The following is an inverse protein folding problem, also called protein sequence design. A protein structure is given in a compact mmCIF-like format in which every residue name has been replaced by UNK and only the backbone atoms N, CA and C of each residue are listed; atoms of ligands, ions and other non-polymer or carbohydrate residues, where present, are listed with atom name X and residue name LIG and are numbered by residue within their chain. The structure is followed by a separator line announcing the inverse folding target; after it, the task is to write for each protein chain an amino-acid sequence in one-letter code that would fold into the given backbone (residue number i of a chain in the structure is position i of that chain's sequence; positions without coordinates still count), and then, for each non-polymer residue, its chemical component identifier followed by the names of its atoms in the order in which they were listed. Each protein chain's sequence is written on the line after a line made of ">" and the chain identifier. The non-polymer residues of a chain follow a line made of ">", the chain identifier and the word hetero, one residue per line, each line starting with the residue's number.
data_IF_811562480305
#
_entry.id   IF_811562480305
#
_cell.length_a   1.000
_cell.length_b   1.000
_cell.length_c   1.000
_cell.angle_alpha   90.00
_cell.angle_beta   90.00
_cell.angle_gamma   90.00
#
_symmetry.space_group_name_H-M   'P 1'
#
loop_
_entity.id
_entity.type
_entity.pdbx_description
1 polymer ?
#
# COMPACT_ATOMS: atom_id res chain seq x y z
N UNK A 1 14.78 25.33 11.32
CA UNK A 1 15.14 24.25 12.34
C UNK A 1 16.89 23.93 11.74
N UNK A 2 17.82 23.94 12.85
CA UNK A 2 19.26 23.61 12.23
C UNK A 2 19.30 21.57 11.47
N UNK A 3 20.16 21.76 10.59
CA UNK A 3 20.41 20.24 9.95
C UNK A 3 20.20 19.69 11.27
N UNK A 4 20.90 19.61 11.89
CA UNK A 4 21.46 18.39 13.06
C UNK A 4 19.70 18.03 13.67
N UNK A 5 18.54 19.14 14.09
CA UNK A 5 17.49 18.79 14.22
C UNK A 5 16.81 18.24 12.75
N UNK A 6 17.11 18.50 11.73
CA UNK A 6 16.17 18.10 10.54
C UNK A 6 16.75 16.54 10.22
N UNK A 7 18.34 16.40 10.51
CA UNK A 7 18.33 14.97 10.54
C UNK A 7 18.04 14.09 11.64
N UNK A 8 17.51 14.37 13.01
CA UNK A 8 17.12 14.00 14.33
C UNK A 8 15.55 13.54 13.83
N UNK A 9 14.67 14.57 13.32
CA UNK A 9 13.26 14.99 13.01
C UNK A 9 13.34 13.24 11.51
N UNK A 10 14.17 13.75 10.61
CA UNK A 10 13.99 12.04 9.60
C UNK A 10 14.46 10.69 10.26
N UNK A 11 15.22 10.89 10.98
CA UNK A 11 15.87 9.56 11.60
C UNK A 11 14.92 8.83 12.58
N UNK A 12 13.98 9.86 13.10
CA UNK A 12 12.92 9.38 13.97
C UNK A 12 11.80 9.04 12.57
N UNK A 13 11.21 9.59 12.00
CA UNK A 13 10.38 8.79 11.07
C UNK A 13 10.65 7.38 10.31
N UNK A 14 12.64 7.52 9.78
CA UNK A 14 12.54 6.51 9.34
C UNK A 14 12.53 5.19 10.56
N UNK A 15 13.28 5.51 11.73
CA UNK A 15 12.70 4.47 13.15
C UNK A 15 11.42 3.26 13.02
N UNK A 16 10.59 4.94 12.66
CA UNK A 16 9.47 4.35 13.45
C UNK A 16 8.30 3.50 12.33
N UNK A 17 8.69 3.83 11.04
CA UNK A 17 8.71 3.43 10.18
C UNK A 17 8.53 1.66 10.18
N UNK A 18 9.65 1.34 11.04
CA UNK A 18 9.82 -0.48 11.27
C UNK A 18 8.81 -0.28 12.00
N UNK A 19 8.60 -0.18 12.86
CA UNK A 19 7.79 -0.58 14.31
C UNK A 19 6.20 -1.32 14.06
N UNK A 20 5.54 -0.87 12.68
CA UNK A 20 4.46 -1.43 12.35
C UNK A 20 4.98 -3.12 11.93
N UNK A 21 5.99 -2.99 11.24
CA UNK A 21 6.61 -4.72 10.85
C UNK A 21 6.23 -6.09 12.01
N UNK A 22 6.69 -4.84 12.76
CA UNK A 22 6.95 -5.81 13.81
C UNK A 22 5.46 -6.25 15.22
N UNK A 23 4.68 -5.12 14.93
CA UNK A 23 3.93 -4.97 15.33
C UNK A 23 2.16 -5.80 14.82
N UNK A 24 2.40 -5.29 13.66
CA UNK A 24 0.73 -5.27 12.86
C UNK A 24 0.92 -7.05 12.15
N UNK A 25 1.88 -7.58 11.80
CA UNK A 25 2.08 -8.73 11.06
C UNK A 25 1.42 -9.96 11.85
N UNK A 26 1.60 -10.07 13.17
CA UNK A 26 0.73 -10.78 14.00
C UNK A 26 -0.45 -10.70 14.40
N UNK A 27 -0.97 -9.17 14.50
CA UNK A 27 -2.67 -8.43 15.13
C UNK A 27 -3.27 -8.29 13.53
N UNK A 28 -2.69 -8.26 12.61
CA UNK A 28 -3.79 -7.99 11.70
C UNK A 28 -4.05 -9.91 10.41
N UNK A 29 -3.44 -10.60 11.25
CA UNK A 29 -3.62 -12.24 10.81
C UNK A 29 -5.35 -12.71 11.67
N UNK A 30 -5.05 -11.85 12.60
CA UNK A 30 -6.47 -11.99 13.31
C UNK A 30 -7.82 -11.44 13.57
N UNK A 31 -7.58 -10.09 12.73
CA UNK A 31 -8.68 -9.42 12.04
C UNK A 31 -9.43 -10.05 11.08
N UNK A 32 -10.97 -9.83 11.45
CA UNK A 32 -11.87 -10.37 10.48
C UNK A 32 -12.23 -9.70 9.16
N UNK A 33 -11.65 -8.09 9.42
CA UNK A 33 -12.03 -7.28 8.27
C UNK A 33 -11.10 -5.96 8.67
N UNK A 34 -9.65 -5.57 8.05
CA UNK A 34 -9.24 -4.71 8.27
C UNK A 34 -9.66 -3.15 8.00
N UNK A 35 -10.53 -2.91 7.46
CA UNK A 35 -11.15 -1.29 7.20
C UNK A 35 -10.73 -0.74 8.12
N UNK A 36 -11.42 -0.58 8.79
CA UNK A 36 -10.83 -0.07 10.42
C UNK A 36 -9.22 0.46 10.42
N UNK A 37 -8.65 -0.78 10.10
CA UNK A 37 -6.99 -0.64 10.36
C UNK A 37 -6.39 0.38 9.27
N UNK A 38 -7.03 0.26 8.42
CA UNK A 38 -6.89 1.07 6.86
C UNK A 38 -6.68 2.12 6.93
N UNK A 39 -8.30 2.92 7.50
CA UNK A 39 -8.59 3.94 7.85
C UNK A 39 -8.44 5.02 8.74
N UNK A 40 -7.66 3.98 10.15
CA UNK A 40 -6.85 4.52 11.48
C UNK A 40 -5.43 4.91 11.21
N UNK A 41 -4.95 4.41 9.87
CA UNK A 41 -3.25 4.65 9.46
C UNK A 41 -3.41 5.26 8.68
N UNK A 42 -4.02 5.73 7.62
CA UNK A 42 -4.39 6.82 6.66
C UNK A 42 -4.82 7.94 7.30
N UNK A 43 -5.86 8.07 8.53
CA UNK A 43 -6.17 9.42 8.89
C UNK A 43 -4.77 9.76 9.79
N UNK A 44 -4.42 8.55 10.59
CA UNK A 44 -2.78 8.58 11.41
C UNK A 44 -1.76 9.89 10.44
N UNK A 45 -1.85 9.40 9.42
CA UNK A 45 -1.06 9.93 7.97
C UNK A 45 -1.19 11.07 7.94
N UNK A 46 -2.61 11.52 7.62
CA UNK A 46 -3.37 13.07 7.44
C UNK A 46 -2.82 13.73 8.32
N UNK A 47 -3.49 13.71 9.53
CA UNK A 47 -3.23 14.17 10.91
C UNK A 47 -1.83 14.31 11.46
N UNK A 48 -0.92 13.72 11.16
CA UNK A 48 0.70 14.28 10.98
C UNK A 48 1.09 15.08 10.12
N UNK A 49 0.44 15.20 8.81
CA UNK A 49 0.98 16.09 7.95
C UNK A 49 0.36 17.56 8.46
N UNK A 50 -1.07 17.55 8.91
CA UNK A 50 -1.97 18.68 9.49
C UNK A 50 -1.04 19.02 10.41
N UNK A 51 -0.84 18.34 11.48
CA UNK A 51 0.24 18.74 12.45
C UNK A 51 1.40 19.70 12.46
N UNK A 52 2.01 19.06 11.04
CA UNK A 52 3.29 20.01 10.86
C UNK A 52 3.24 21.32 10.52
N UNK A 53 1.92 21.17 10.18
CA UNK A 53 1.28 22.88 9.57
C UNK A 53 1.01 23.63 10.37
N UNK A 54 0.04 23.18 11.71
CA UNK A 54 -0.09 23.95 12.72
C UNK A 54 0.24 24.04 13.96
N UNK A 55 1.40 22.81 13.88
CA UNK A 55 2.42 22.95 16.00
C UNK A 55 3.52 22.29 14.79
N UNK A 56 4.58 22.76 14.37
CA UNK A 56 5.30 22.49 13.64
C UNK A 56 6.77 22.36 15.45
N UNK A 57 6.23 22.87 16.50
CA UNK A 57 7.59 22.86 17.23
C UNK A 57 7.29 21.31 17.61
N UNK A 58 6.26 20.40 17.64
CA UNK A 58 6.39 19.46 17.34
C UNK A 58 6.38 18.23 16.49
N UNK A 59 7.61 18.67 15.52
CA UNK A 59 7.55 18.20 14.42
C UNK A 59 8.52 16.93 14.85
N UNK A 60 9.04 16.55 15.99
CA UNK A 60 9.43 15.34 16.01
C UNK A 60 7.84 13.76 16.17
N UNK A 61 7.21 14.94 16.89
CA UNK A 61 5.80 13.74 17.37
C UNK A 61 5.58 13.76 16.31
N UNK A 62 5.60 14.37 15.08
CA UNK A 62 4.63 14.53 13.72
C UNK A 62 5.21 13.41 12.65
N UNK A 63 6.34 13.40 12.88
CA UNK A 63 7.37 12.54 12.36
C UNK A 63 7.22 11.39 13.00
N UNK A 64 6.87 11.02 14.17
CA UNK A 64 6.78 9.73 14.43
C UNK A 64 5.67 9.26 13.97
N UNK A 65 4.47 10.16 14.04
CA UNK A 65 3.07 8.89 13.62
C UNK A 65 3.12 9.38 11.64
N UNK A 66 3.96 9.86 11.60
CA UNK A 66 3.68 9.72 10.26
C UNK A 66 4.55 8.71 9.47
N UNK A 67 5.58 8.42 10.44
CA UNK A 67 7.13 7.26 9.83
C UNK A 67 5.98 6.09 10.41
N UNK A 68 5.14 5.68 11.48
CA UNK A 68 4.26 4.29 11.68
C UNK A 68 3.19 4.50 10.81
N UNK A 69 2.72 5.87 10.33
CA UNK A 69 1.53 5.50 9.55
C UNK A 69 1.80 4.73 7.91
N UNK A 70 3.03 5.66 7.87
CA UNK A 70 3.62 5.26 6.36
C UNK A 70 4.00 3.65 6.31
N UNK A 71 4.75 3.18 7.28
CA UNK A 71 4.96 1.53 7.53
C UNK A 71 3.81 0.96 7.59
N UNK A 72 3.04 1.10 8.47
CA UNK A 72 1.47 0.45 8.50
C UNK A 72 0.79 0.24 7.41
N UNK A 73 1.05 1.42 6.29
CA UNK A 73 0.41 1.57 5.44
C UNK A 73 0.91 0.55 4.04
N UNK A 74 2.24 0.44 4.40
CA UNK A 74 2.83 -0.79 3.49
C UNK A 74 2.31 -2.34 3.86
N UNK A 75 3.02 -2.55 5.00
CA UNK A 75 2.68 -3.45 5.65
C UNK A 75 0.86 -4.11 5.51
N UNK A 76 0.10 -3.06 5.44
CA UNK A 76 -1.53 -3.76 5.13
C UNK A 76 -1.57 -3.57 3.44
N UNK A 77 -1.11 -3.05 2.75
CA UNK A 77 -1.02 -3.03 1.51
C UNK A 77 -0.74 -4.26 1.09
N UNK A 78 0.85 -4.82 1.37
CA UNK A 78 1.10 -6.06 1.34
C UNK A 78 0.16 -7.50 1.46
N UNK A 79 -0.33 -7.38 2.95
CA UNK A 79 -1.15 -7.99 3.89
C UNK A 79 -2.43 -8.28 2.76
N UNK A 80 -2.91 -7.47 2.19
CA UNK A 80 -4.48 -7.15 1.58
C UNK A 80 -4.12 -7.95 0.29
N UNK A 81 -2.88 -7.89 -0.85
CA UNK A 81 -2.35 -8.92 -1.79
C UNK A 81 -2.69 -10.39 -1.39
N UNK A 82 -1.60 -10.65 -0.31
CA UNK A 82 -1.29 -12.22 0.27
C UNK A 82 -3.04 -12.81 0.31
N UNK A 83 -3.81 -12.10 1.35
CA UNK A 83 -5.26 -12.38 1.39
C UNK A 83 -6.06 -12.57 0.53
N UNK A 84 -6.25 -11.20 -0.52
CA UNK A 84 -7.34 -11.39 -2.01
C UNK A 84 -7.24 -12.30 -3.07
N UNK A 85 -5.69 -13.34 -3.17
CA UNK A 85 -4.89 -14.22 -4.08
C UNK A 85 -5.21 -15.40 -3.25
N UNK A 86 -5.60 -16.43 -4.58
CA UNK A 86 -5.33 -17.97 -3.87
C UNK A 86 -4.20 -18.64 -4.14
N UNK A 87 -3.18 -18.22 -4.82
CA UNK A 87 -2.01 -19.18 -5.67
C UNK A 87 -1.06 -17.75 -5.35
N UNK A 88 0.42 -18.58 -5.46
CA UNK A 88 1.56 -17.83 -5.20
C UNK A 88 1.99 -16.78 -6.91
N UNK A 89 1.44 -17.38 -8.07
CA UNK A 89 1.40 -16.66 -9.06
C UNK A 89 0.15 -15.47 -9.86
N UNK A 90 -0.70 -15.44 -8.97
CA UNK A 90 -1.47 -14.38 -8.56
C UNK A 90 -1.12 -13.31 -7.75
N UNK A 91 -0.08 -14.03 -6.70
CA UNK A 91 0.34 -12.99 -5.55
C UNK A 91 1.38 -12.56 -6.26
N UNK A 92 1.97 -13.03 -6.92
CA UNK A 92 3.11 -12.26 -7.41
C UNK A 92 2.86 -10.88 -8.37
N UNK A 93 2.10 -11.59 -9.33
CA UNK A 93 1.49 -10.59 -10.77
C UNK A 93 0.61 -9.34 -9.67
N UNK A 94 -0.07 -9.53 -8.63
CA UNK A 94 -0.82 -8.53 -8.21
C UNK A 94 0.48 -7.65 -7.42
N UNK A 95 0.84 -8.34 -6.60
CA UNK A 95 2.50 -7.14 -6.26
C UNK A 95 3.07 -6.87 -7.08
N UNK A 96 3.63 -7.10 -8.07
CA UNK A 96 4.82 -6.57 -9.32
C UNK A 96 3.56 -5.54 -9.86
N UNK A 97 2.23 -5.53 -10.30
CA UNK A 97 1.87 -4.36 -10.95
C UNK A 97 1.24 -3.69 -9.56
N UNK A 98 1.00 -3.59 -8.43
CA UNK A 98 0.84 -2.99 -7.34
C UNK A 98 2.23 -1.92 -7.34
N UNK A 99 3.41 -3.01 -6.96
CA UNK A 99 4.39 -1.88 -6.80
C UNK A 99 5.28 -1.06 -7.47
N UNK A 100 4.81 -1.84 -9.23
CA UNK A 100 5.18 -0.94 -10.04
C UNK A 100 4.92 0.90 -10.29
N UNK A 101 3.36 0.76 -10.02
CA UNK A 101 2.70 1.44 -10.11
C UNK A 101 2.77 2.55 -9.14
N UNK A 102 3.16 2.07 -7.97
CA UNK A 102 3.22 2.70 -6.53
C UNK A 102 5.15 3.27 -6.39
N UNK A 103 5.84 2.63 -7.02
CA UNK A 103 7.52 3.46 -7.12
C UNK A 103 7.22 4.44 -8.70
N UNK A 104 6.49 4.20 -9.57
CA UNK A 104 6.66 5.52 -10.57
C UNK A 104 6.20 6.79 -9.50
N UNK A 105 4.57 6.43 -8.93
CA UNK A 105 4.05 7.32 -8.44
C UNK A 105 4.85 8.18 -7.10
N UNK A 106 5.82 7.47 -6.60
CA UNK A 106 6.91 7.65 -5.35
C UNK A 106 7.86 8.35 -6.06
N UNK A 107 8.72 8.21 -7.42
CA UNK A 107 9.63 8.81 -7.79
C UNK A 107 9.05 10.04 -8.43
N UNK A 108 7.77 10.14 -9.26
CA UNK A 108 7.13 11.55 -9.56
C UNK A 108 7.02 12.45 -7.65
N UNK A 109 6.76 12.15 -6.76
CA UNK A 109 5.88 12.72 -5.55
C UNK A 109 7.49 13.63 -5.25
N UNK A 110 8.22 13.56 -4.80
CA UNK A 110 9.17 15.12 -4.78
C UNK A 110 9.29 16.21 -5.61
N UNK A 111 9.26 15.72 -7.29
CA UNK A 111 9.66 16.51 -8.03
C UNK A 111 8.13 17.11 -8.24
N UNK A 112 6.77 16.81 -8.04
CA UNK A 112 5.83 17.18 -8.31
C UNK A 112 5.70 18.14 -6.98
N UNK A 113 6.18 17.97 -5.36
CA UNK A 113 5.58 18.58 -4.30
C UNK A 113 6.98 19.78 -4.21
N UNK A 114 8.15 19.51 -4.86
CA UNK A 114 9.17 20.70 -5.01
C UNK A 114 8.81 21.60 -6.13
N UNK A 115 8.26 21.33 -7.39
CA UNK A 115 7.59 22.37 -7.96
C UNK A 115 6.46 23.19 -7.51
N UNK A 116 5.77 22.67 -6.28
CA UNK A 116 4.48 23.03 -5.94
C UNK A 116 4.79 24.21 -4.46
N UNK A 117 5.82 23.53 -3.84
CA UNK A 117 6.38 24.65 -2.83
C UNK A 117 7.29 25.73 -3.85
N UNK A 118 8.07 25.44 -4.52
CA UNK A 118 8.39 26.56 -5.73
C UNK A 118 7.76 27.55 -6.25
N UNK A 119 6.30 26.41 -6.72
CA UNK A 119 5.55 27.70 -7.05
C UNK A 119 4.48 28.46 -5.69
N UNK A 120 4.27 27.90 -4.69
CA UNK A 120 3.04 28.46 -3.58
C UNK A 120 3.97 29.26 -2.79
N UNK A 121 5.47 29.30 -2.55
CA UNK A 121 6.25 29.89 -1.90
C UNK A 121 6.41 29.14 -0.58
N UNK A 122 6.28 28.01 -0.11
CA UNK A 122 5.88 27.25 1.31
C UNK A 122 5.49 25.80 1.34
N UNK A 123 5.53 25.35 2.61
CA UNK A 123 5.33 24.16 2.36
C UNK A 123 4.11 23.71 2.72
N UNK A 124 2.98 24.67 2.75
CA UNK A 124 1.87 24.57 3.52
C UNK A 124 1.05 23.79 2.09
N UNK A 125 1.19 24.32 1.23
CA UNK A 125 0.12 23.36 -0.18
C UNK A 125 0.89 21.92 -0.57
N UNK A 126 2.18 21.77 -0.56
CA UNK A 126 2.22 20.33 -0.33
C UNK A 126 2.38 19.55 0.52
N UNK A 127 1.63 20.04 1.60
CA UNK A 127 1.50 18.76 3.11
C UNK A 127 -0.10 19.04 3.07
N UNK A 128 -1.03 20.00 2.45
CA UNK A 128 -2.29 20.03 2.49
C UNK A 128 -2.77 18.63 1.38
N UNK A 129 -2.06 19.16 0.38
CA UNK A 129 -2.35 18.15 -1.05
C UNK A 129 -1.70 16.69 -0.77
N UNK A 130 -0.81 16.66 0.10
CA UNK A 130 -0.24 15.16 0.52
C UNK A 130 -1.53 14.66 1.95
N UNK A 131 -1.67 15.42 2.40
CA UNK A 131 -2.82 15.24 3.66
C UNK A 131 -4.38 14.58 2.64
N UNK A 132 -4.60 15.22 2.01
CA UNK A 132 -5.83 15.16 1.04
C UNK A 132 -5.89 13.89 0.73
N UNK A 133 -4.63 13.36 -0.22
CA UNK A 133 -4.21 11.95 -0.83
C UNK A 133 -4.23 11.16 0.13
N UNK A 134 -3.57 11.35 1.71
CA UNK A 134 -3.75 10.33 2.60
C UNK A 134 -5.32 9.96 3.04
N UNK A 135 -6.43 11.06 2.95
CA UNK A 135 -7.32 11.16 3.39
C UNK A 135 -8.26 9.87 2.06
N UNK A 136 -8.31 10.92 1.25
CA UNK A 136 -8.64 9.13 -0.35
C UNK A 136 -7.94 8.11 0.02
N UNK A 137 -6.77 7.66 0.43
CA UNK A 137 -6.20 6.86 0.72
C UNK A 137 -6.83 5.77 1.79
N UNK A 138 -7.75 6.50 2.81
CA UNK A 138 -8.50 5.97 3.77
C UNK A 138 -9.77 5.10 2.91
N UNK A 139 -10.14 5.86 1.91
CA UNK A 139 -11.35 5.71 1.48
C UNK A 139 -11.30 4.32 0.42
N UNK A 140 -10.06 4.17 -0.21
CA UNK A 140 -9.35 3.18 -1.17
C UNK A 140 -8.82 2.00 -0.16
N UNK A 141 -8.31 2.27 0.86
CA UNK A 141 -7.83 1.21 1.53
C UNK A 141 -9.14 0.74 2.51
N UNK A 142 -10.42 1.22 3.13
CA UNK A 142 -11.22 0.63 3.48
C UNK A 142 -11.95 0.00 2.11
N UNK A 143 -12.12 0.18 0.58
CA UNK A 143 -12.58 -0.60 -0.31
C UNK A 143 -11.69 -1.94 -0.10
N UNK A 144 -10.47 -1.51 -0.37
CA UNK A 144 -9.60 -2.62 0.17
C UNK A 144 -9.37 -3.90 0.93
N UNK A 145 -9.77 -3.13 2.18
CA UNK A 145 -9.89 -4.02 3.50
C UNK A 145 -10.92 -4.77 3.45
N UNK A 146 -11.59 -4.77 1.99
CA UNK A 146 -13.33 -5.51 2.65
C UNK A 146 -12.71 -6.97 2.37
N UNK A 147 -13.70 -7.94 3.17
CA UNK A 147 -13.32 -9.80 2.95
C UNK A 147 -14.08 -9.91 1.72
N UNK A 148 -13.44 -9.60 0.55
CA UNK A 148 -13.61 -10.33 -0.92
C UNK A 148 -12.60 -10.96 -1.47
N UNK A 149 -12.36 -12.02 -1.82
CA UNK A 149 -11.38 -12.54 -3.11
C UNK A 149 -11.44 -12.15 -4.28
N UNK A 150 -10.24 -12.09 -4.61
CA UNK A 150 -10.14 -12.38 -6.50
C UNK A 150 -10.33 -13.28 -6.85
N UNK A 151 -11.26 -13.70 -7.93
CA UNK A 151 -11.50 -14.59 -8.71
C UNK A 151 -10.21 -14.83 -9.40
N UNK A 152 -9.41 -16.05 -9.27
CA UNK A 152 -8.45 -15.91 -10.84
C UNK A 152 -9.06 -15.77 -11.91
N UNK A 153 -8.40 -14.79 -12.78
CA UNK A 153 -8.34 -14.94 -14.38
C UNK A 153 -8.50 -16.64 -14.49
N UNK A 154 -9.63 -16.89 -15.04
CA UNK A 154 -9.90 -18.39 -15.63
C UNK A 154 -9.00 -18.23 -16.72
N UNK A 155 -8.11 -19.06 -15.93
CA UNK A 155 -6.98 -19.59 -17.29
C UNK A 155 -8.24 -20.42 -18.21
N UNK A 156 -7.85 -18.97 -19.41
CA UNK A 156 -8.51 -20.12 -20.73
C UNK A 156 -8.07 -20.69 -21.55
N UNK A 157 -7.24 -22.00 -20.24
CA UNK A 157 -7.22 -23.16 -20.77
C UNK A 157 -8.87 -23.89 -21.42
N UNK A 158 -9.42 -22.80 -22.73
CA UNK A 158 -9.79 -23.94 -23.89
C UNK A 158 -8.96 -24.69 -24.15
N UNK A 159 -8.87 -25.79 -23.24
CA UNK A 159 -8.55 -27.21 -24.11
C UNK A 159 -8.75 -27.23 -24.93
N UNK A 160 -8.04 -26.78 -26.18
CA UNK A 160 -8.61 -26.59 -27.83
C UNK A 160 -9.15 -27.79 -27.79
N UNK A 161 -10.29 -27.46 -28.92
CA UNK A 161 -11.15 -28.75 -29.09
C UNK A 161 -10.48 -30.43 -29.52
N UNK A 162 -9.13 -29.92 -30.70
CA UNK A 162 -8.12 -30.35 -31.10
C UNK A 162 -7.43 -31.43 -30.11
N UNK A 163 -7.49 -31.16 -28.63
CA UNK A 163 -6.50 -31.75 -28.04
C UNK A 163 -7.38 -32.86 -27.11
N UNK A 164 -9.18 -32.15 -27.27
CA UNK A 164 -9.91 -33.02 -26.64
C UNK A 164 -10.10 -34.43 -27.15
N UNK A 165 -10.33 -34.09 -28.97
CA UNK A 165 -10.37 -35.36 -29.77
C UNK A 165 -9.09 -35.92 -30.15
N UNK A 166 -7.85 -35.52 -29.97
CA UNK A 166 -6.62 -36.57 -30.00
C UNK A 166 -6.50 -37.35 -28.51
N UNK A 167 -6.71 -37.11 -27.64
CA UNK A 167 -6.98 -37.60 -26.51
C UNK A 167 -7.98 -38.64 -26.03
N UNK A 168 -9.43 -38.51 -26.98
CA UNK A 168 -9.95 -39.10 -26.98
C UNK A 168 -9.95 -40.42 -28.06
N UNK A 169 -9.14 -40.07 -28.92
CA UNK A 169 -8.83 -41.08 -29.89
C UNK A 169 -7.94 -42.06 -29.41
N UNK A 170 -6.76 -41.58 -28.79
CA UNK A 170 -5.76 -42.28 -28.17
C UNK A 170 -6.28 -43.34 -26.81
N UNK A 171 -7.29 -42.90 -26.24
CA UNK A 171 -7.93 -43.61 -25.15
C UNK A 171 -9.15 -44.93 -26.36
N UNK A 172 -9.61 -44.69 -27.14
CA UNK A 172 -10.21 -45.79 -28.02
C UNK A 172 -9.33 -46.71 -28.42
N UNK A 173 -7.76 -46.66 -28.32
CA UNK A 173 -7.13 -47.44 -29.05
C UNK A 173 -6.25 -48.65 -27.95
N UNK A 174 -6.38 -47.95 -26.57
CA UNK A 174 -6.13 -49.11 -25.26
C UNK A 174 -6.96 -49.68 -25.44
N UNK A 175 -8.34 -50.02 -26.17
CA UNK A 175 -9.03 -50.94 -25.51
C UNK A 175 -9.40 -52.75 -26.48
N UNK A 176 -8.55 -52.32 -27.27
CA UNK A 176 -8.32 -53.51 -28.17
C UNK A 176 -7.41 -53.98 -28.40
#
# INVERSE_FOLDING_TARGET
>A
ISPEQAGTVHGTLQLTTAIPGLILAATLRRLKDQKLAAATVSLLTASSLIGLIYAPDYAMLWAAFLGFGSGASMMLGLTFIGLRTKNAGDTAALSGMAQCVGYLMAAAGPLLLGQLHDWTGGWTAPLLITAAISVAGAFTGMLAGRNVQLEPAESSSRTSPAIQSANALTAGDRKR
#
